data_IF_255221534175
#
_entry.id   IF_255221534175
#
_cell.length_a   1.000
_cell.length_b   1.000
_cell.length_c   1.000
_cell.angle_alpha   90.00
_cell.angle_beta   90.00
_cell.angle_gamma   90.00
#
_symmetry.space_group_name_H-M   'P 1'
#
loop_
_entity.id
_entity.type
_entity.pdbx_description
1 polymer ?
#
# COMPACT_ATOMS: atom_id res chain seq x y z
N UNK A 1 -11.38 1.79 -3.70
CA UNK A 1 -10.16 0.06 -3.27
C UNK A 1 -10.92 -0.70 -4.05
N UNK A 2 -9.88 -1.81 -4.11
CA UNK A 2 -10.25 -3.55 -4.52
C UNK A 2 -8.89 -3.98 -4.50
N UNK A 3 -9.20 -5.97 -3.94
CA UNK A 3 -8.39 -5.94 -4.22
C UNK A 3 -7.74 -6.22 -5.94
N UNK A 4 -6.21 -6.48 -5.82
CA UNK A 4 -5.07 -6.36 -6.63
C UNK A 4 -5.18 -4.76 -7.61
N UNK A 5 -5.62 -3.81 -6.74
CA UNK A 5 -5.16 -2.73 -6.82
C UNK A 5 -3.47 -2.45 -6.58
N UNK A 6 -2.99 -1.89 -7.32
CA UNK A 6 -1.51 -1.36 -7.14
C UNK A 6 -1.25 -0.07 -7.11
N UNK A 7 -0.82 0.46 -5.58
CA UNK A 7 -0.84 2.42 -5.32
C UNK A 7 1.12 1.84 -5.38
N UNK A 8 1.37 3.67 -5.53
CA UNK A 8 2.47 3.78 -5.00
C UNK A 8 2.74 5.53 -4.82
N UNK A 9 4.12 5.24 -3.78
CA UNK A 9 3.99 6.34 -2.99
C UNK A 9 5.54 6.72 -3.23
N UNK A 10 6.01 7.72 -3.40
CA UNK A 10 7.57 8.09 -3.66
C UNK A 10 7.90 9.37 -2.36
N UNK A 11 8.93 8.99 -1.73
CA UNK A 11 9.39 9.51 -0.71
C UNK A 11 10.51 10.74 -1.22
N UNK A 12 10.53 11.96 -0.71
CA UNK A 12 11.33 12.63 -0.96
C UNK A 12 12.74 12.16 -1.34
N UNK A 13 13.44 11.15 -0.66
CA UNK A 13 14.67 10.46 -0.60
C UNK A 13 14.47 8.89 -1.98
N UNK A 14 13.53 9.71 -3.17
CA UNK A 14 13.58 9.05 -3.82
C UNK A 14 13.26 7.60 -3.84
N UNK A 15 12.76 7.15 -2.26
CA UNK A 15 12.38 5.52 -2.21
C UNK A 15 10.83 5.42 -2.68
N UNK A 16 10.44 4.51 -3.53
CA UNK A 16 9.78 3.89 -3.83
C UNK A 16 8.91 3.35 -3.39
N UNK A 17 7.27 3.23 -2.57
CA UNK A 17 6.92 2.42 -1.73
C UNK A 17 5.77 1.84 -3.09
N UNK A 18 5.65 0.84 -2.99
CA UNK A 18 4.45 -0.20 -3.80
C UNK A 18 3.79 -0.89 -3.00
N UNK A 19 2.24 -0.85 -2.52
CA UNK A 19 1.60 -1.04 -2.30
C UNK A 19 0.25 -2.58 -3.05
N UNK A 20 0.35 -3.41 -2.65
CA UNK A 20 -0.64 -4.10 -3.84
C UNK A 20 -1.62 -4.47 -2.45
N UNK A 21 -2.60 -4.21 -2.60
CA UNK A 21 -4.43 -4.50 -2.33
C UNK A 21 -4.78 -5.79 -2.06
N UNK A 22 -4.27 -6.63 -1.06
CA UNK A 22 -4.84 -8.28 -0.72
C UNK A 22 -6.69 -8.50 -0.76
N UNK A 23 -6.97 -7.79 0.30
CA UNK A 23 -8.74 -7.58 0.48
C UNK A 23 -8.41 -6.52 1.20
N UNK A 24 -10.19 -5.93 1.40
CA UNK A 24 -10.86 -5.09 2.04
C UNK A 24 -11.83 -5.59 2.67
N UNK A 25 -12.08 -5.11 4.05
CA UNK A 25 -13.01 -5.65 5.39
C UNK A 25 -13.16 -4.48 6.04
N UNK A 26 -14.28 -4.99 6.86
CA UNK A 26 -14.49 -4.20 7.93
C UNK A 26 -13.87 -4.57 8.98
N UNK A 27 -14.16 -4.63 10.45
CA UNK A 27 -13.30 -5.08 11.76
C UNK A 27 -14.67 -4.86 12.40
N UNK A 28 -14.71 -5.86 13.60
CA UNK A 28 -15.82 -5.75 14.80
C UNK A 28 -16.62 -4.50 15.31
N UNK A 29 -15.66 -3.40 15.13
CA UNK A 29 -16.42 -2.22 15.41
C UNK A 29 -16.63 -1.21 14.15
N UNK A 30 -16.86 -1.93 13.09
CA UNK A 30 -17.57 -1.15 12.10
C UNK A 30 -15.59 -0.53 11.21
N UNK A 31 -14.78 -0.12 11.72
CA UNK A 31 -14.05 0.36 10.57
C UNK A 31 -13.54 -0.45 9.62
N UNK A 32 -13.53 0.19 8.24
CA UNK A 32 -13.10 -0.47 7.11
C UNK A 32 -11.45 -0.64 7.08
N UNK A 33 -10.97 -1.57 6.57
CA UNK A 33 -9.71 -1.88 6.39
C UNK A 33 -9.11 -2.98 5.20
N UNK A 34 -8.05 -2.22 4.78
CA UNK A 34 -6.99 -2.65 3.61
C UNK A 34 -5.71 -3.53 4.28
N UNK A 35 -6.04 -4.60 4.08
CA UNK A 35 -5.23 -5.82 3.67
C UNK A 35 -4.03 -5.67 2.23
N UNK A 36 -2.79 -5.22 2.60
CA UNK A 36 -2.07 -5.11 1.17
C UNK A 36 -0.09 -6.08 1.98
N UNK A 37 0.18 -6.09 0.28
CA UNK A 37 1.36 -6.34 0.38
C UNK A 37 2.50 -5.13 0.22
N UNK A 38 3.20 -4.54 0.95
CA UNK A 38 3.90 -3.05 0.59
C UNK A 38 5.71 -3.86 0.12
N UNK A 39 6.13 -3.50 -0.80
CA UNK A 39 7.51 -3.20 -0.79
C UNK A 39 8.26 -2.31 -1.47
N UNK A 40 9.69 -1.80 -0.89
CA UNK A 40 10.43 -0.85 -1.08
C UNK A 40 11.41 -0.88 -2.00
N UNK A 41 11.58 0.24 -2.91
CA UNK A 41 12.98 0.59 -3.84
C UNK A 41 13.22 1.89 -3.86
N UNK A 42 14.40 1.75 -3.48
CA UNK A 42 15.44 2.60 -3.83
C UNK A 42 16.38 2.66 -5.27
N UNK A 43 16.60 3.79 -5.35
CA UNK A 43 17.54 3.76 -6.73
C UNK A 43 19.29 2.78 -6.70
N UNK A 44 19.59 3.11 -5.48
CA UNK A 44 21.04 2.61 -4.98
C UNK A 44 21.11 1.41 -4.24
N UNK A 45 19.61 0.75 -4.03
CA UNK A 45 19.73 -0.04 -2.72
C UNK A 45 18.99 -0.87 -3.38
N UNK A 46 18.68 -2.28 -3.30
CA UNK A 46 18.21 -3.65 -3.01
C UNK A 46 16.90 -3.17 -2.38
N UNK A 47 15.85 -4.07 -3.51
CA UNK A 47 14.31 -3.74 -3.15
C UNK A 47 14.44 -4.58 -2.32
N UNK A 48 13.71 -4.39 -0.82
CA UNK A 48 12.85 -5.35 0.13
C UNK A 48 11.30 -5.46 0.05
N UNK A 49 11.01 -6.70 0.41
CA UNK A 49 9.30 -7.04 0.36
C UNK A 49 9.40 -7.34 2.32
N UNK A 50 8.62 -6.03 2.56
CA UNK A 50 8.48 -5.62 3.84
C UNK A 50 6.92 -7.05 4.48
N UNK A 51 6.75 -7.13 3.37
CA UNK A 51 5.21 -8.16 3.87
C UNK A 51 3.89 -7.49 4.05
N UNK A 52 3.02 -8.28 4.31
CA UNK A 52 1.74 -7.98 4.60
C UNK A 52 1.13 -7.17 5.60
N UNK A 53 1.00 -5.45 5.47
CA UNK A 53 0.33 -5.04 6.31
C UNK A 53 -1.18 -4.68 6.38
N UNK A 54 -1.84 -3.99 6.99
CA UNK A 54 -3.40 -3.50 7.53
C UNK A 54 -3.28 -2.13 7.82
N UNK A 55 -4.12 -1.51 7.27
CA UNK A 55 -4.11 0.51 7.52
C UNK A 55 -6.06 0.15 7.55
N UNK A 56 -6.41 1.01 8.04
CA UNK A 56 -7.39 1.42 8.12
C UNK A 56 -7.70 1.99 6.53
N UNK A 57 -8.78 1.93 6.01
CA UNK A 57 -9.32 2.74 4.61
C UNK A 57 -8.95 3.73 4.27
N UNK A 58 -8.98 4.98 5.10
CA UNK A 58 -9.30 6.17 4.83
C UNK A 58 -7.86 6.61 4.94
N UNK A 59 -7.00 5.95 6.21
CA UNK A 59 -5.12 5.89 6.07
C UNK A 59 -4.74 5.48 4.85
N UNK A 60 -5.02 4.67 4.57
CA UNK A 60 -4.71 3.93 3.46
C UNK A 60 -4.73 4.91 2.26
N UNK A 61 -6.03 5.64 2.01
CA UNK A 61 -6.17 6.46 0.51
C UNK A 61 -5.73 7.70 0.89
N UNK A 62 -5.21 8.26 2.38
CA UNK A 62 -4.54 9.50 2.51
C UNK A 62 -3.52 9.16 1.95
N UNK A 63 -3.01 7.86 1.97
CA UNK A 63 -1.24 7.66 2.07
C UNK A 63 -0.97 7.59 0.72
N UNK A 64 -1.93 6.89 0.26
CA UNK A 64 -1.30 6.15 -1.28
C UNK A 64 -2.69 6.49 -2.38
N UNK A 65 -2.32 8.16 -2.76
CA UNK A 65 -3.02 8.86 -4.00
C UNK A 65 -2.56 8.17 -5.46
N UNK A 66 -1.23 8.16 -5.94
CA UNK A 66 -1.00 7.34 -7.40
C UNK A 66 -1.39 5.93 -7.18
N UNK A 67 -2.45 5.95 -8.28
CA UNK A 67 -2.65 4.22 -8.46
C UNK A 67 -2.01 3.47 -9.77
N UNK A 68 -1.26 3.00 -9.71
CA UNK A 68 -0.73 2.36 -10.92
C UNK A 68 -1.19 1.57 -11.58
N UNK A 69 -1.44 1.60 -13.14
CA UNK A 69 -1.64 0.71 -13.75
C UNK A 69 -0.72 -0.67 -14.11
N UNK A 70 -0.92 -1.54 -13.90
CA UNK A 70 0.09 -2.74 -14.38
C UNK A 70 -0.19 -2.97 -15.93
#
# INVERSE_FOLDING_TARGET
MRPGSTFQRVHADDMIETAKVESVGTDAYGIPHVKFKVSFRRPNRHSFDEGSRMLALRTFADRYRERVHA
#
